data_IF_346515323918
#
_entry.id   IF_346515323918
#
_cell.length_a   1.000
_cell.length_b   1.000
_cell.length_c   1.000
_cell.angle_alpha   90.00
_cell.angle_beta   90.00
_cell.angle_gamma   90.00
#
_symmetry.space_group_name_H-M   'P 1'
#
loop_
_entity.id
_entity.type
_entity.pdbx_description
1 polymer ?
#
# COMPACT_ATOMS: atom_id res chain seq x y z
N UNK A 1 -43.18 6.78 -0.89
CA UNK A 1 -42.86 6.64 -0.48
C UNK A 1 -41.65 6.36 -0.29
N UNK A 2 -40.74 7.16 -0.76
CA UNK A 2 -40.83 7.45 0.04
C UNK A 2 -39.45 6.44 -0.33
N UNK A 3 -39.36 6.04 -0.08
CA UNK A 3 -39.02 5.57 -0.52
C UNK A 3 -36.97 5.90 -0.96
N UNK A 4 -37.90 6.06 -1.71
CA UNK A 4 -36.77 7.10 -2.13
C UNK A 4 -35.44 7.53 -1.73
N UNK A 5 -35.90 8.04 -1.21
CA UNK A 5 -34.77 8.66 -0.46
C UNK A 5 -33.45 8.22 0.29
N UNK A 6 -34.12 6.36 0.78
CA UNK A 6 -33.70 5.70 1.40
C UNK A 6 -32.67 5.25 1.22
N UNK A 7 -33.00 4.86 -0.71
CA UNK A 7 -31.76 3.91 -1.47
C UNK A 7 -31.24 4.73 -1.47
N UNK A 8 -30.57 6.08 -1.63
CA UNK A 8 -29.56 6.47 -2.28
C UNK A 8 -28.28 6.69 -1.31
N UNK A 9 -28.59 6.82 -0.13
CA UNK A 9 -27.53 6.45 1.10
C UNK A 9 -27.08 5.54 0.87
N UNK A 10 -27.37 4.64 0.70
CA UNK A 10 -26.92 3.14 0.88
C UNK A 10 -26.41 2.95 -0.01
N UNK A 11 -26.84 3.46 -1.53
CA UNK A 11 -25.71 2.72 -2.41
C UNK A 11 -24.97 3.77 -2.49
N UNK A 12 -24.31 4.92 -2.13
CA UNK A 12 -23.12 5.05 -2.22
C UNK A 12 -21.96 4.33 -1.20
N UNK A 13 -22.50 4.23 -0.22
CA UNK A 13 -21.90 2.96 0.70
C UNK A 13 -20.83 2.21 0.18
N UNK A 14 -21.80 1.54 -0.30
CA UNK A 14 -21.97 0.37 -1.11
C UNK A 14 -21.22 0.22 -2.26
N UNK A 15 -21.48 1.12 -3.32
CA UNK A 15 -20.15 1.52 -4.15
C UNK A 15 -18.96 1.52 -4.00
N UNK A 16 -18.40 2.23 -2.59
CA UNK A 16 -17.31 2.42 -2.33
C UNK A 16 -16.55 0.98 -1.83
N UNK A 17 -17.22 -0.06 -1.05
CA UNK A 17 -16.85 -1.28 -0.42
C UNK A 17 -16.89 -2.04 -1.90
N UNK A 18 -17.34 -2.02 -2.59
CA UNK A 18 -17.82 -3.07 -3.82
C UNK A 18 -16.40 -3.02 -4.80
N UNK A 19 -15.51 -1.56 -5.13
CA UNK A 19 -15.14 -1.42 -5.78
C UNK A 19 -13.55 -1.69 -5.64
N UNK A 20 -13.27 -1.85 -4.73
CA UNK A 20 -12.07 -1.84 -3.68
C UNK A 20 -11.76 -3.21 -3.89
N UNK A 21 -10.08 -3.34 -4.35
CA UNK A 21 -9.19 -4.71 -4.57
C UNK A 21 -9.09 -4.80 -2.76
N UNK A 22 -9.00 -6.07 -2.40
CA UNK A 22 -8.27 -6.48 -1.01
C UNK A 22 -6.53 -5.89 -1.14
N UNK A 23 -6.46 -5.61 -0.03
CA UNK A 23 -4.84 -5.43 0.61
C UNK A 23 -3.95 -6.65 0.43
N UNK A 24 -4.45 -7.65 0.52
CA UNK A 24 -3.90 -8.95 0.42
C UNK A 24 -3.96 -9.45 -0.26
N UNK A 25 -3.13 -9.96 -1.17
CA UNK A 25 -3.15 -10.81 -2.74
C UNK A 25 -3.03 -10.00 -3.85
N UNK A 26 -3.29 -9.12 -3.51
CA UNK A 26 -2.97 -8.03 -5.15
C UNK A 26 -1.59 -7.47 -4.83
N UNK A 27 -0.68 -7.43 -6.21
CA UNK A 27 0.52 -7.13 -6.39
C UNK A 27 0.15 -5.25 -6.72
N UNK A 28 0.95 -4.61 -5.75
CA UNK A 28 0.89 -2.95 -5.70
C UNK A 28 2.14 -2.56 -6.29
N UNK A 29 2.18 -1.85 -6.96
CA UNK A 29 3.25 -0.96 -7.74
C UNK A 29 3.52 0.84 -7.25
N UNK A 30 4.93 1.12 -6.47
CA UNK A 30 4.82 1.96 -6.42
C UNK A 30 4.80 3.09 -7.23
N UNK A 31 4.36 4.12 -6.94
CA UNK A 31 3.41 5.23 -8.15
C UNK A 31 4.25 6.69 -7.30
N UNK A 32 4.17 6.58 -6.26
CA UNK A 32 4.36 7.79 -4.90
C UNK A 32 4.89 7.97 -4.11
N UNK A 33 5.92 8.76 -3.46
CA UNK A 33 6.32 8.67 -2.31
C UNK A 33 6.89 9.75 -1.72
N UNK A 34 5.99 10.06 -0.51
CA UNK A 34 6.21 11.26 0.28
C UNK A 34 6.09 12.87 -0.90
N UNK A 35 5.31 12.73 -1.68
CA UNK A 35 4.58 13.79 -2.40
C UNK A 35 5.36 13.99 -3.98
N UNK A 36 6.12 12.84 -4.23
CA UNK A 36 6.95 13.04 -5.42
C UNK A 36 6.89 11.42 -6.53
N UNK A 37 5.94 11.81 -7.79
CA UNK A 37 5.95 11.05 -8.10
C UNK A 37 6.81 10.25 -9.12
N UNK A 38 6.90 8.86 -9.25
CA UNK A 38 8.25 8.27 -9.91
C UNK A 38 7.53 7.32 -10.99
N UNK A 39 8.45 7.28 -11.97
CA UNK A 39 8.44 6.55 -12.83
C UNK A 39 9.44 5.35 -12.81
N UNK A 40 9.22 4.71 -12.38
CA UNK A 40 9.68 2.82 -12.06
C UNK A 40 9.70 1.94 -13.01
N UNK A 41 10.11 1.22 -13.22
CA UNK A 41 9.82 0.19 -14.22
C UNK A 41 8.85 -0.62 -13.55
N UNK A 42 7.99 -1.56 -14.34
CA UNK A 42 6.63 -2.56 -13.80
C UNK A 42 7.33 -3.93 -12.99
N UNK A 43 8.47 -4.38 -13.06
CA UNK A 43 9.05 -4.96 -12.19
C UNK A 43 10.09 -4.45 -10.59
N UNK A 44 9.99 -3.29 -10.96
CA UNK A 44 10.32 -2.91 -9.38
C UNK A 44 9.32 -1.97 -8.69
N UNK A 45 9.75 -2.51 -7.10
CA UNK A 45 8.90 -1.80 -6.51
C UNK A 45 7.60 -2.32 -6.60
N UNK A 46 7.84 -3.80 -6.33
CA UNK A 46 6.49 -4.49 -6.69
C UNK A 46 5.85 -5.08 -5.68
N UNK A 47 4.76 -5.00 -4.84
CA UNK A 47 4.83 -5.75 -3.26
C UNK A 47 3.85 -6.49 -2.77
N UNK A 48 3.70 -7.37 -2.17
CA UNK A 48 2.41 -7.83 -1.87
C UNK A 48 2.77 -8.25 -0.26
N UNK A 49 1.23 -8.62 0.15
CA UNK A 49 0.71 -8.56 1.26
C UNK A 49 0.17 -9.86 1.45
N UNK A 50 0.46 -11.19 1.94
CA UNK A 50 0.29 -12.17 1.98
C UNK A 50 -0.88 -12.35 3.49
N UNK A 51 -2.25 -13.56 2.91
CA UNK A 51 -2.76 -13.69 4.32
C UNK A 51 -2.00 -14.42 5.52
N UNK A 52 -1.25 -14.07 5.31
CA UNK A 52 0.02 -15.12 6.66
C UNK A 52 0.27 -13.55 7.41
N UNK A 53 0.42 -12.73 7.00
CA UNK A 53 1.37 -11.39 7.89
C UNK A 53 2.53 -11.24 7.02
N UNK A 54 3.31 -11.60 5.92
CA UNK A 54 4.33 -11.19 5.34
C UNK A 54 4.27 -10.15 4.45
N UNK A 55 4.91 -9.84 3.83
CA UNK A 55 5.06 -8.25 3.26
C UNK A 55 6.32 -8.73 2.39
N UNK A 56 6.25 -9.02 1.07
CA UNK A 56 7.62 -9.04 0.61
C UNK A 56 7.72 -8.20 -1.02
N UNK A 57 8.53 -7.94 -1.38
CA UNK A 57 8.95 -8.02 -3.06
C UNK A 57 10.46 -7.55 -3.04
N UNK A 58 10.21 -6.49 -4.45
CA UNK A 58 11.32 -6.32 -5.21
C UNK A 58 11.74 -4.96 -5.20
N UNK A 59 12.32 -4.05 -4.45
CA UNK A 59 12.51 -2.37 -4.64
C UNK A 59 13.56 -2.30 -5.72
N UNK A 60 14.32 -1.65 -5.98
CA UNK A 60 15.18 -1.26 -6.92
C UNK A 60 16.03 -2.53 -7.77
N UNK A 61 17.02 -3.03 -6.61
CA UNK A 61 17.32 -4.23 -7.02
C UNK A 61 17.56 -5.14 -5.75
N UNK A 62 16.89 -4.73 -4.70
CA UNK A 62 17.11 -5.24 -3.62
C UNK A 62 15.63 -6.33 -3.02
N UNK A 63 15.74 -7.22 -2.72
CA UNK A 63 14.47 -7.92 -2.01
C UNK A 63 14.25 -7.15 -0.95
N UNK A 64 13.33 -6.71 -0.86
CA UNK A 64 12.41 -5.91 0.61
C UNK A 64 11.09 -7.12 1.34
N UNK A 65 11.29 -7.58 2.65
CA UNK A 65 10.45 -7.63 3.39
C UNK A 65 10.37 -8.04 4.63
N UNK A 66 9.20 -8.61 5.32
CA UNK A 66 9.06 -8.41 6.63
C UNK A 66 7.78 -8.92 6.83
N UNK A 67 7.26 -8.51 8.44
CA UNK A 67 5.88 -8.65 8.62
C UNK A 67 5.18 -7.64 8.90
N UNK A 68 3.78 -7.57 8.79
CA UNK A 68 2.62 -6.44 8.81
C UNK A 68 1.74 -6.96 9.42
N UNK A 69 1.22 -5.96 10.36
CA UNK A 69 -0.36 -6.11 10.86
C UNK A 69 -1.46 -5.33 10.48
N UNK A 70 -2.81 -5.54 10.17
CA UNK A 70 -3.49 -4.66 10.13
C UNK A 70 -4.82 -5.59 10.59
N UNK A 71 -5.54 -4.07 10.47
CA UNK A 71 -6.61 -4.66 11.10
C UNK A 71 -8.26 -3.92 10.38
N UNK A 72 -9.58 -4.35 10.98
CA UNK A 72 -10.64 -3.91 10.14
C UNK A 72 -10.74 -2.25 10.57
N UNK A 73 -10.00 -1.60 11.62
CA UNK A 73 -9.84 -0.37 11.78
C UNK A 73 -9.03 0.78 10.45
N UNK A 74 -8.44 -0.35 9.67
CA UNK A 74 -7.28 -0.07 8.93
C UNK A 74 -6.03 0.02 9.07
N UNK A 75 -5.57 -0.10 10.44
CA UNK A 75 -4.37 0.24 11.00
C UNK A 75 -3.18 -0.59 10.02
N UNK A 76 -2.03 0.03 10.26
CA UNK A 76 -1.39 -0.77 9.21
C UNK A 76 0.42 -0.67 10.22
N UNK A 77 1.48 -2.00 10.26
CA UNK A 77 2.30 -1.63 10.98
C UNK A 77 3.06 -2.72 10.13
N UNK A 78 3.95 -2.70 10.26
CA UNK A 78 5.18 -3.01 9.46
C UNK A 78 6.79 -4.06 10.26
N UNK A 79 7.06 -4.85 10.70
CA UNK A 79 7.46 -5.46 11.90
C UNK A 79 8.75 -6.08 11.15
N UNK A 80 10.09 -6.20 11.30
CA UNK A 80 11.18 -6.82 11.00
C UNK A 80 11.44 -6.63 9.54
N UNK A 81 10.96 -5.46 9.25
CA UNK A 81 11.87 -5.49 7.94
C UNK A 81 13.24 -5.59 7.70
N UNK A 82 13.71 -6.18 6.46
CA UNK A 82 14.82 -6.52 6.25
C UNK A 82 15.03 -6.75 4.98
N UNK A 83 16.46 -6.20 4.26
CA UNK A 83 16.61 -5.91 2.99
C UNK A 83 17.58 -6.95 2.20
N UNK A 84 18.04 -7.48 1.49
CA UNK A 84 19.17 -7.74 0.59
C UNK A 84 20.05 -6.08 0.46
N UNK A 85 21.41 -6.51 -0.15
CA UNK A 85 22.07 -5.15 0.57
C UNK A 85 22.88 -5.08 -0.78
N UNK A 86 22.47 -5.33 -2.13
CA UNK A 86 22.72 -4.95 -3.10
C UNK A 86 22.92 -3.24 -3.93
N UNK A 87 24.33 -2.57 -4.61
CA UNK A 87 24.28 -1.36 -4.77
C UNK A 87 23.68 -1.36 -6.28
N UNK A 88 23.16 -0.43 -6.24
CA UNK A 88 22.34 -0.20 -7.57
C UNK A 88 21.71 1.39 -7.87
N UNK A 89 21.88 1.77 -9.10
CA UNK A 89 20.56 3.14 -9.36
C UNK A 89 19.25 2.68 -8.49
N UNK A 90 19.09 4.24 -7.72
CA UNK A 90 18.02 3.89 -6.90
C UNK A 90 17.74 3.35 -5.34
N UNK A 91 19.13 2.83 -5.40
CA UNK A 91 18.90 1.62 -3.64
C UNK A 91 18.44 3.21 -2.59
N UNK A 92 18.85 4.55 -3.11
CA UNK A 92 18.13 5.01 -1.77
C UNK A 92 16.36 5.63 -1.94
N UNK A 93 16.21 5.32 -3.19
CA UNK A 93 14.52 4.91 -3.07
C UNK A 93 14.09 3.91 -2.15
N UNK A 94 14.72 2.56 -2.27
CA UNK A 94 14.85 1.90 -0.96
C UNK A 94 14.60 1.83 -0.05
N UNK A 95 15.46 3.18 0.73
CA UNK A 95 15.95 3.27 2.20
C UNK A 95 15.11 4.11 2.15
N UNK A 96 14.38 5.03 1.37
CA UNK A 96 12.99 6.03 1.58
C UNK A 96 11.93 5.55 1.60
N UNK A 97 12.03 4.41 0.72
CA UNK A 97 10.52 3.72 1.35
C UNK A 97 10.60 2.80 2.94
N UNK A 98 11.67 2.27 2.70
CA UNK A 98 11.79 1.22 3.93
C UNK A 98 11.32 1.95 5.02
N UNK A 99 11.88 3.84 5.53
CA UNK A 99 11.56 4.43 6.37
C UNK A 99 10.09 4.66 6.06
N UNK A 100 9.25 4.76 5.14
CA UNK A 100 8.16 5.39 5.38
C UNK A 100 7.21 4.00 5.65
N UNK A 101 7.82 3.04 5.42
CA UNK A 101 7.37 1.43 5.85
C UNK A 101 6.90 1.46 7.15
N UNK A 102 8.41 2.24 7.76
CA UNK A 102 8.69 1.81 9.46
C UNK A 102 7.54 2.90 10.10
N UNK A 103 7.83 3.75 9.32
CA UNK A 103 6.58 4.85 10.16
C UNK A 103 4.77 4.36 10.02
N UNK A 104 4.33 4.00 9.18
CA UNK A 104 3.34 3.77 8.73
C UNK A 104 2.19 2.97 9.75
N UNK A 105 1.19 4.21 10.09
CA UNK A 105 0.32 3.92 10.71
C UNK A 105 -1.04 3.57 10.35
N UNK A 106 -1.59 3.28 9.40
CA UNK A 106 -3.18 3.47 8.57
C UNK A 106 -2.55 2.83 6.98
N UNK A 107 -3.60 2.61 6.25
CA UNK A 107 -3.89 2.61 4.97
C UNK A 107 -5.35 2.82 4.96
N UNK A 108 -4.96 2.93 3.45
CA UNK A 108 -6.39 3.40 2.57
C UNK A 108 -6.52 2.42 1.02
N UNK A 109 -7.38 2.19 0.74
CA UNK A 109 -7.52 1.21 -0.59
C UNK A 109 -8.88 1.92 -1.19
N UNK A 110 -8.78 2.52 -2.08
CA UNK A 110 -9.62 3.24 -3.10
C UNK A 110 -9.93 2.62 -4.66
N UNK A 111 -10.30 1.54 -4.52
CA UNK A 111 -10.74 0.62 -6.34
C UNK A 111 -9.08 0.04 -6.10
N UNK A 112 -8.06 0.46 -6.95
CA UNK A 112 -7.08 -0.06 -7.18
C UNK A 112 -5.23 0.71 -6.89
N UNK A 113 -6.02 1.65 -6.14
CA UNK A 113 -5.28 2.76 -5.09
C UNK A 113 -5.10 2.35 -3.92
N UNK A 114 -3.61 1.77 -3.77
CA UNK A 114 -3.02 1.88 -2.14
C UNK A 114 -2.48 2.90 -1.04
N UNK A 115 -3.02 3.48 -0.38
CA UNK A 115 -2.25 4.89 0.12
C UNK A 115 -1.89 3.89 1.81
N UNK A 116 -0.22 4.42 1.97
CA UNK A 116 -0.03 4.44 2.98
C UNK A 116 0.48 5.69 3.90
N UNK A 117 -0.12 5.74 5.32
CA UNK A 117 -0.51 6.23 6.08
C UNK A 117 0.23 6.99 7.00
N UNK A 118 0.84 7.92 7.49
CA UNK A 118 1.17 8.25 8.94
C UNK A 118 0.95 9.28 9.80
N UNK A 119 0.38 9.15 10.65
CA UNK A 119 -0.87 9.71 11.35
C UNK A 119 -1.52 10.81 10.29
N UNK A 120 -2.39 9.87 9.77
CA UNK A 120 -3.30 11.44 8.79
C UNK A 120 -2.21 11.63 7.48
N UNK A 121 -1.42 11.76 7.23
CA UNK A 121 -0.90 11.75 6.50
C UNK A 121 -0.50 10.84 5.23
N UNK A 122 -0.25 10.69 3.96
CA UNK A 122 -0.42 10.33 2.97
C UNK A 122 0.86 10.07 2.41
N UNK A 123 2.04 8.67 3.10
CA UNK A 123 3.28 9.26 2.82
C UNK A 123 3.80 7.98 1.46
N UNK A 124 2.74 7.04 1.15
CA UNK A 124 2.91 6.40 -0.32
C UNK A 124 1.37 6.18 -0.81
N UNK A 125 1.94 6.01 -2.26
CA UNK A 125 1.05 5.54 -3.20
C UNK A 125 0.93 4.12 -4.07
N UNK A 126 0.68 3.70 -4.18
CA UNK A 126 1.15 2.44 -5.08
C UNK A 126 -0.47 2.18 -5.84
N UNK A 127 -0.45 1.71 -6.70
CA UNK A 127 -1.34 1.06 -7.54
C UNK A 127 -1.29 -0.59 -7.97
N UNK A 128 -2.33 -1.22 -8.13
CA UNK A 128 -2.11 -2.88 -8.20
C UNK A 128 -2.00 -2.76 -9.82
N UNK A 129 -1.20 -3.79 -10.16
CA UNK A 129 -0.63 -4.32 -11.27
C UNK A 129 -1.83 -5.08 -12.22
#
# INVERSE_FOLDING_TARGET
MTLVAIMLGGCCACRKGKNNLPLQGTEWHLMRLMGKDLALDNDKFVFTFSADGEFAGTGACNRIFGAYKSNDARALSFENLASTRRMCPDVNLETEFSAVLGRATHYEVDGNVLMILSNGEVQAILMAK
#
